data_IF_833903396976
#
_entry.id   IF_833903396976
#
_cell.length_a   1.000
_cell.length_b   1.000
_cell.length_c   1.000
_cell.angle_alpha   90.00
_cell.angle_beta   90.00
_cell.angle_gamma   90.00
#
_symmetry.space_group_name_H-M   'P 1'
#
loop_
_entity.id
_entity.type
_entity.pdbx_description
1 polymer ?
#
# COMPACT_ATOMS: atom_id res chain seq x y z
N UNK A 1 -16.43 8.35 16.70
CA UNK A 1 -16.42 7.63 15.87
C UNK A 1 -16.70 7.91 14.31
N UNK A 2 -16.00 6.55 13.56
CA UNK A 2 -15.33 6.82 12.43
C UNK A 2 -16.43 6.60 11.38
N UNK A 3 -17.03 7.38 10.65
CA UNK A 3 -18.20 7.50 9.90
C UNK A 3 -17.30 6.65 8.24
N UNK A 4 -18.55 6.56 7.51
CA UNK A 4 -17.69 5.64 5.84
C UNK A 4 -17.24 6.49 5.75
N UNK A 5 -17.41 7.81 5.29
CA UNK A 5 -16.69 8.50 4.88
C UNK A 5 -15.46 8.94 5.10
N UNK A 6 -15.06 8.87 6.35
CA UNK A 6 -13.73 8.99 6.75
C UNK A 6 -13.08 7.61 5.91
N UNK A 7 -13.58 6.15 6.44
CA UNK A 7 -13.42 5.23 5.69
C UNK A 7 -12.64 5.16 4.37
N UNK A 8 -13.58 5.38 3.54
CA UNK A 8 -13.39 5.64 2.13
C UNK A 8 -12.21 6.95 1.73
N UNK A 9 -12.33 7.78 2.94
CA UNK A 9 -11.10 8.85 2.23
C UNK A 9 -10.14 8.12 2.60
N UNK A 10 -9.72 7.26 3.59
CA UNK A 10 -8.08 6.55 4.07
C UNK A 10 -8.21 5.86 3.30
N UNK A 11 -9.28 4.77 2.75
CA UNK A 11 -8.83 3.87 1.42
C UNK A 11 -8.34 4.58 0.34
N UNK A 12 -8.85 5.46 -0.21
CA UNK A 12 -8.59 6.07 -1.40
C UNK A 12 -7.41 6.46 -1.08
N UNK A 13 -6.52 7.14 0.05
CA UNK A 13 -5.38 7.31 0.41
C UNK A 13 -4.05 6.37 0.33
N UNK A 14 -4.85 5.75 0.97
CA UNK A 14 -3.59 4.33 0.94
C UNK A 14 -3.46 3.77 -0.53
N UNK A 15 -4.79 3.38 -1.61
CA UNK A 15 -4.86 3.40 -2.76
C UNK A 15 -3.78 3.75 -3.42
N UNK A 16 -4.31 5.61 -3.47
CA UNK A 16 -3.23 6.07 -4.44
C UNK A 16 -1.63 6.23 -4.44
N UNK A 17 -1.73 5.88 -2.75
CA UNK A 17 -0.15 5.81 -2.14
C UNK A 17 0.22 4.72 -3.02
N UNK A 18 -0.13 3.81 -2.97
CA UNK A 18 0.36 2.25 -3.68
C UNK A 18 0.38 2.65 -5.18
N UNK A 19 -0.13 2.94 -5.64
CA UNK A 19 0.01 3.38 -7.31
C UNK A 19 0.98 4.50 -7.42
N UNK A 20 1.09 5.43 -6.51
CA UNK A 20 2.31 6.54 -6.47
C UNK A 20 3.70 5.62 -6.18
N UNK A 21 3.63 4.30 -5.46
CA UNK A 21 4.61 3.52 -5.30
C UNK A 21 5.05 2.81 -6.46
N UNK A 22 4.14 2.25 -7.21
CA UNK A 22 4.15 0.92 -8.32
C UNK A 22 4.73 2.18 -9.39
N UNK A 23 4.39 3.49 -9.53
CA UNK A 23 4.50 4.28 -10.96
C UNK A 23 6.01 4.97 -10.45
N UNK A 24 6.60 5.14 -9.15
CA UNK A 24 7.80 5.12 -9.22
C UNK A 24 8.95 4.58 -9.24
N UNK A 25 8.56 3.16 -9.42
CA UNK A 25 9.07 2.08 -9.77
C UNK A 25 9.23 2.05 -11.34
N UNK A 26 8.30 2.34 -11.94
CA UNK A 26 8.16 2.24 -13.33
C UNK A 26 8.89 3.11 -13.85
N UNK A 27 8.77 4.55 -13.87
CA UNK A 27 9.35 5.67 -14.80
C UNK A 27 10.48 5.73 -15.15
N UNK A 28 11.58 4.62 -14.44
CA UNK A 28 12.98 4.42 -15.42
C UNK A 28 12.81 3.61 -16.11
N UNK A 29 12.10 2.97 -16.35
CA UNK A 29 11.31 2.02 -17.80
C UNK A 29 10.87 2.45 -18.92
N UNK A 30 11.92 2.70 -20.24
CA UNK A 30 11.46 2.80 -21.34
C UNK A 30 9.60 2.19 -21.65
N UNK A 31 9.46 1.08 -21.17
CA UNK A 31 8.05 0.58 -21.32
C UNK A 31 6.73 1.31 -21.65
N UNK A 32 5.71 0.71 -22.06
CA UNK A 32 4.69 1.43 -21.64
C UNK A 32 3.79 1.34 -20.09
N UNK A 33 3.87 2.95 -19.97
CA UNK A 33 4.20 2.90 -18.40
C UNK A 33 2.63 2.73 -17.82
N UNK A 34 1.37 2.50 -18.72
CA UNK A 34 0.04 2.07 -17.62
C UNK A 34 -0.29 0.78 -17.92
N UNK A 35 0.81 -0.15 -18.99
CA UNK A 35 0.59 -1.93 -18.47
C UNK A 35 1.66 -2.13 -17.25
N UNK A 36 2.70 -1.53 -17.50
CA UNK A 36 4.09 -1.19 -16.40
C UNK A 36 3.13 -1.12 -14.98
N UNK A 37 3.01 -0.13 -15.07
CA UNK A 37 2.13 0.25 -13.74
C UNK A 37 1.04 -0.67 -13.09
N UNK A 38 0.11 -1.21 -13.95
CA UNK A 38 -1.34 -2.09 -13.41
C UNK A 38 -0.31 -3.27 -13.25
N UNK A 39 0.76 -3.85 -14.29
CA UNK A 39 1.67 -4.89 -13.51
C UNK A 39 2.05 -4.72 -12.05
N UNK A 40 2.66 -4.12 -11.73
CA UNK A 40 3.52 -3.77 -10.48
C UNK A 40 2.17 -3.37 -9.47
N UNK A 41 1.37 -2.57 -9.66
CA UNK A 41 0.74 -2.00 -8.75
C UNK A 41 -0.66 -3.28 -7.84
N UNK A 42 -1.21 -3.86 -9.12
CA UNK A 42 -2.16 -4.69 -8.54
C UNK A 42 -1.90 -5.79 -7.67
N UNK A 43 -0.86 -6.63 -7.39
CA UNK A 43 -0.44 -7.61 -6.25
C UNK A 43 -0.56 -6.39 -4.96
N UNK A 44 -0.35 -5.50 -4.64
CA UNK A 44 -0.23 -4.77 -3.72
C UNK A 44 -1.26 -4.27 -3.64
N UNK A 45 -2.17 -3.37 -4.48
CA UNK A 45 -3.70 -3.10 -4.00
C UNK A 45 -4.53 -4.42 -3.99
N UNK A 46 -4.64 -5.75 -3.84
CA UNK A 46 -5.18 -6.36 -3.57
C UNK A 46 -4.63 -7.32 -2.54
N UNK A 47 -3.36 -6.82 -2.25
CA UNK A 47 -3.09 -7.37 -1.16
C UNK A 47 -3.76 -5.93 -0.13
N UNK A 48 -3.42 -4.51 -0.15
CA UNK A 48 -3.93 -4.22 0.61
C UNK A 48 -5.78 -3.63 0.73
N UNK A 49 -5.99 -4.70 -0.10
CA UNK A 49 -7.70 -4.75 0.51
C UNK A 49 -8.02 -5.61 1.23
N UNK A 50 -7.13 -6.79 0.92
CA UNK A 50 -7.00 -8.06 2.29
C UNK A 50 -6.66 -7.15 3.47
N UNK A 51 -5.40 -6.88 3.54
CA UNK A 51 -4.91 -6.06 4.79
C UNK A 51 -6.17 -5.00 5.80
N UNK A 52 -6.97 -4.36 4.91
CA UNK A 52 -8.18 -3.24 5.26
C UNK A 52 -9.23 -4.70 5.74
N UNK A 53 -9.34 -5.72 5.70
CA UNK A 53 -10.74 -6.51 5.86
C UNK A 53 -9.92 -7.29 6.58
N UNK A 54 -8.80 -7.69 6.77
CA UNK A 54 -8.29 -8.63 8.08
C UNK A 54 -8.27 -7.87 9.20
N UNK A 55 -7.72 -6.71 9.06
CA UNK A 55 -7.59 -5.24 10.51
C UNK A 55 -8.88 -4.75 10.43
N UNK A 56 -10.07 -4.80 9.99
CA UNK A 56 -11.39 -3.90 9.88
C UNK A 56 -10.86 -2.67 9.75
N UNK A 57 -9.94 -1.85 9.11
CA UNK A 57 -9.67 -0.49 9.32
C UNK A 57 -10.32 0.12 9.02
N UNK A 58 -11.29 0.32 8.42
CA UNK A 58 -12.47 0.97 8.05
C UNK A 58 -13.28 1.14 9.90
N UNK A 59 -12.79 0.59 11.03
CA UNK A 59 -12.82 0.95 12.57
C UNK A 59 -11.96 2.24 13.30
N UNK A 60 -11.09 2.20 13.06
CA UNK A 60 -10.22 3.10 12.85
C UNK A 60 -8.71 3.30 11.84
N UNK A 61 -9.62 4.02 10.40
CA UNK A 61 -8.69 4.11 9.73
C UNK A 61 -7.09 4.95 9.71
N UNK A 62 -7.41 5.83 10.59
CA UNK A 62 -6.27 7.06 10.63
C UNK A 62 -5.52 5.98 11.66
N UNK A 63 -5.69 5.37 12.10
CA UNK A 63 -4.91 4.94 13.43
C UNK A 63 -3.46 4.48 12.63
N UNK A 64 -2.45 4.66 13.60
CA UNK A 64 -1.16 4.57 13.20
C UNK A 64 -1.07 3.11 13.54
N UNK A 65 -0.17 2.57 15.00
CA UNK A 65 -0.25 1.26 15.32
C UNK A 65 -1.30 0.88 15.28
N UNK A 66 -2.61 0.51 15.42
CA UNK A 66 -3.72 -0.24 15.44
C UNK A 66 -3.76 -0.94 13.90
N UNK A 67 -4.01 -0.06 12.80
CA UNK A 67 -4.37 0.44 11.57
C UNK A 67 -2.94 0.25 10.66
N UNK A 68 -2.14 1.39 10.44
CA UNK A 68 -1.41 1.61 9.85
C UNK A 68 0.05 0.57 9.41
N UNK A 69 0.63 0.28 10.74
CA UNK A 69 1.16 -1.04 10.95
C UNK A 69 0.97 -2.31 10.30
N UNK A 70 -0.15 -2.65 10.54
CA UNK A 70 -0.68 -4.31 10.30
C UNK A 70 -1.16 -4.26 8.88
N UNK A 71 -1.63 -2.82 8.19
CA UNK A 71 -1.67 -2.95 6.96
C UNK A 71 -0.63 -2.72 6.07
N UNK A 72 0.14 -1.87 6.46
CA UNK A 72 1.66 -1.77 6.11
C UNK A 72 2.22 -2.99 5.67
N UNK A 73 2.35 -4.09 7.30
CA UNK A 73 3.12 -5.72 6.88
C UNK A 73 2.18 -6.20 5.68
N UNK A 74 0.87 -6.21 5.82
CA UNK A 74 0.02 -7.18 4.99
C UNK A 74 -0.20 -7.09 3.54
N UNK A 75 0.27 -5.74 3.28
CA UNK A 75 0.40 -5.27 1.87
C UNK A 75 2.18 -5.72 1.33
N UNK A 76 2.97 -5.51 2.27
CA UNK A 76 4.31 -5.62 1.66
C UNK A 76 3.97 -7.28 1.39
N UNK A 77 3.79 -8.06 2.74
CA UNK A 77 3.92 -9.29 2.38
C UNK A 77 2.81 -9.69 1.55
N UNK A 78 1.87 -9.81 1.40
CA UNK A 78 1.12 -10.29 0.50
C UNK A 78 1.11 -9.59 -0.88
N UNK A 79 1.46 -8.53 -1.44
CA UNK A 79 2.26 -8.36 -2.45
C UNK A 79 3.40 -9.33 -3.32
N UNK A 80 4.22 -9.32 -1.98
CA UNK A 80 5.40 -9.82 -2.34
C UNK A 80 4.56 -11.61 -2.85
N UNK A 81 3.87 -12.00 -1.93
CA UNK A 81 3.59 -13.53 -2.01
C UNK A 81 3.13 -13.89 -3.59
N UNK A 82 2.10 -12.60 -3.68
CA UNK A 82 1.13 -12.26 -5.22
C UNK A 82 2.28 -12.40 -6.11
N UNK A 83 3.23 -11.38 -5.99
CA UNK A 83 4.27 -11.73 -7.29
C UNK A 83 4.90 -12.64 -7.92
N UNK A 84 5.13 -13.48 -6.67
CA UNK A 84 5.65 -14.89 -6.69
C UNK A 84 5.28 -15.42 -7.12
N UNK A 85 3.75 -16.08 -6.85
CA UNK A 85 2.99 -16.33 -7.23
C UNK A 85 2.40 -16.71 -8.62
N UNK A 86 2.58 -15.22 -9.54
CA UNK A 86 2.51 -15.22 -10.74
C UNK A 86 3.56 -15.16 -11.78
N UNK A 87 4.64 -15.24 -11.29
CA UNK A 87 6.13 -15.42 -12.19
C UNK A 87 6.79 -13.67 -11.48
N UNK A 88 6.47 -12.69 -10.83
CA UNK A 88 7.17 -11.99 -10.75
C UNK A 88 8.11 -11.83 -10.07
N UNK A 89 9.19 -10.59 -10.72
CA UNK A 89 10.50 -10.97 -9.48
C UNK A 89 9.91 -10.38 -8.21
N UNK A 90 10.81 -10.86 -7.48
CA UNK A 90 10.87 -10.92 -5.68
C UNK A 90 12.11 -10.84 -5.30
N UNK A 91 13.15 -9.68 -5.83
CA UNK A 91 14.54 -9.45 -5.22
C UNK A 91 14.68 -8.99 -4.43
N UNK A 92 15.26 -9.02 -3.46
CA UNK A 92 15.34 -8.87 -1.72
C UNK A 92 15.82 -6.96 -2.16
N UNK A 93 16.52 -6.66 -3.11
CA UNK A 93 16.72 -5.00 -3.01
C UNK A 93 15.11 -4.38 -3.50
N UNK A 94 13.97 -5.27 -3.81
CA UNK A 94 12.72 -4.46 -4.34
C UNK A 94 11.89 -4.82 -3.08
N UNK A 95 11.94 -6.34 -2.38
CA UNK A 95 11.31 -6.19 -0.90
C UNK A 95 11.95 -4.84 0.27
N UNK A 96 13.46 -4.76 0.04
CA UNK A 96 13.95 -4.10 0.63
C UNK A 96 13.43 -2.19 0.21
N UNK A 97 13.52 -2.32 -0.49
CA UNK A 97 12.67 -0.90 -1.00
C UNK A 97 11.33 -0.69 -1.00
N UNK A 98 10.25 -1.67 -1.13
CA UNK A 98 9.12 -1.57 -1.22
C UNK A 98 9.16 -1.60 0.47
N UNK A 99 9.08 -1.93 1.09
CA UNK A 99 9.30 -2.36 2.72
C UNK A 99 9.16 -0.55 3.09
N UNK A 100 10.70 0.04 2.89
CA UNK A 100 10.19 1.32 3.31
C UNK A 100 9.58 2.15 2.68
N UNK A 101 9.79 1.99 1.23
CA UNK A 101 8.09 3.32 0.93
C UNK A 101 7.24 2.89 1.10
N UNK A 102 6.55 1.54 1.00
CA UNK A 102 5.73 1.89 1.82
C UNK A 102 5.10 2.01 3.10
N UNK A 103 6.19 1.55 4.07
CA UNK A 103 5.81 2.31 5.19
C UNK A 103 5.83 3.79 5.63
N UNK A 104 7.12 4.29 4.79
CA UNK A 104 6.68 5.79 4.89
C UNK A 104 5.25 6.38 4.34
N UNK A 105 5.07 5.90 3.63
CA UNK A 105 3.71 6.44 2.87
C UNK A 105 2.33 6.05 4.02
N UNK A 106 2.26 4.72 4.19
CA UNK A 106 1.27 4.06 4.28
C UNK A 106 0.56 4.66 5.94
N UNK A 107 2.37 4.35 6.69
CA UNK A 107 2.26 4.68 8.12
C UNK A 107 2.28 6.40 8.14
N UNK A 108 2.98 6.49 7.33
CA UNK A 108 3.38 7.95 7.52
C UNK A 108 2.64 9.41 7.29
N UNK A 109 1.44 8.96 6.17
CA UNK A 109 0.46 9.97 6.10
C UNK A 109 -0.72 9.51 7.05
N UNK A 110 -0.56 8.68 8.18
CA UNK A 110 -1.42 8.70 9.37
C UNK A 110 -0.85 9.13 10.70
N UNK A 111 0.82 9.14 10.46
CA UNK A 111 1.27 9.91 11.58
C UNK A 111 0.89 11.30 11.26
N UNK A 112 1.15 11.85 10.10
CA UNK A 112 0.74 13.18 9.72
C UNK A 112 -0.50 13.90 9.69
N UNK A 113 -1.11 13.01 9.55
CA UNK A 113 -2.74 13.30 10.38
C UNK A 113 -3.21 13.62 11.73
N UNK A 114 -2.38 12.91 12.33
CA UNK A 114 -2.48 13.10 14.15
C UNK A 114 -1.78 14.52 14.53
N UNK A 115 -0.94 14.73 14.10
CA UNK A 115 -0.16 16.02 13.62
C UNK A 115 -1.10 17.00 13.65
N UNK A 116 -1.93 17.12 12.24
CA UNK A 116 -2.95 18.26 11.93
C UNK A 116 -4.19 18.38 12.29
N UNK A 117 -4.89 17.06 13.00
CA UNK A 117 -5.83 17.15 13.60
C UNK A 117 -6.11 17.35 14.79
#
# INVERSE_FOLDING_TARGET
>A
MTSARAALAAFAVDAVLVVLFAATGRLSHAENVLVGLWTTAWPFLLALVAGWLITRAWLAPRAVVRTGLPVWAITVAGGMVLRAAVGQGVAVSFIIVAAIVLFVLLVGWRALALLVS
#
